data_IF_721696746517
#
_entry.id   IF_721696746517
#
_cell.length_a   1.000
_cell.length_b   1.000
_cell.length_c   1.000
_cell.angle_alpha   90.00
_cell.angle_beta   90.00
_cell.angle_gamma   90.00
#
_symmetry.space_group_name_H-M   'P 1'
#
loop_
_entity.id
_entity.type
_entity.pdbx_description
1 polymer ?
#
# COMPACT_ATOMS: atom_id res chain seq x y z
N UNK A 1 27.73 -35.95 51.63
CA UNK A 1 25.97 -36.45 51.13
C UNK A 1 26.22 -37.00 49.75
N UNK A 2 25.63 -37.98 50.01
CA UNK A 2 25.11 -39.33 49.23
C UNK A 2 24.86 -38.88 47.60
N UNK A 3 25.58 -39.12 46.31
CA UNK A 3 25.02 -39.74 45.04
C UNK A 3 24.36 -40.31 45.19
N UNK A 4 23.48 -40.34 44.03
CA UNK A 4 22.47 -41.65 43.50
C UNK A 4 22.86 -41.92 41.94
N UNK A 5 23.70 -43.09 41.90
CA UNK A 5 24.13 -43.81 40.42
C UNK A 5 22.54 -44.12 39.54
N UNK A 6 22.52 -43.75 38.55
CA UNK A 6 21.00 -44.43 37.90
C UNK A 6 21.82 -45.34 36.95
N UNK A 7 21.41 -46.85 37.34
CA UNK A 7 21.62 -48.09 36.58
C UNK A 7 20.73 -47.76 34.83
N UNK A 8 21.71 -48.07 33.82
CA UNK A 8 21.46 -47.81 32.77
C UNK A 8 20.95 -49.70 32.67
N UNK A 9 19.77 -49.89 32.55
CA UNK A 9 19.13 -51.12 31.83
C UNK A 9 19.68 -50.95 30.31
N UNK A 10 20.55 -51.80 30.04
CA UNK A 10 20.35 -52.45 28.27
C UNK A 10 19.93 -54.01 28.12
N UNK A 11 19.06 -53.86 26.83
CA UNK A 11 18.23 -54.77 26.37
C UNK A 11 18.97 -56.13 25.90
N UNK A 12 18.84 -57.40 25.95
CA UNK A 12 19.81 -58.30 25.86
C UNK A 12 19.73 -58.53 24.76
N UNK A 13 20.30 -59.04 23.81
CA UNK A 13 21.12 -59.05 22.20
C UNK A 13 20.19 -60.14 21.44
N UNK A 14 19.26 -60.84 22.55
CA UNK A 14 18.17 -61.77 21.53
C UNK A 14 17.01 -61.25 21.14
N UNK A 15 16.90 -60.30 21.82
CA UNK A 15 15.31 -59.39 21.31
C UNK A 15 16.02 -58.66 19.93
N UNK A 16 16.88 -58.20 19.68
CA UNK A 16 16.97 -57.64 18.61
C UNK A 16 16.85 -58.10 16.96
N UNK A 17 16.77 -59.41 16.91
CA UNK A 17 16.82 -60.27 15.69
C UNK A 17 15.11 -60.80 15.53
N UNK A 18 14.35 -60.52 16.52
CA UNK A 18 13.01 -60.60 16.13
C UNK A 18 12.44 -59.62 16.02
N UNK A 19 12.59 -58.22 15.98
CA UNK A 19 12.31 -56.90 15.49
C UNK A 19 12.42 -56.82 14.00
N UNK A 20 13.93 -56.97 13.77
CA UNK A 20 14.08 -57.11 12.13
C UNK A 20 13.29 -58.04 11.32
N UNK A 21 12.95 -59.07 11.68
CA UNK A 21 12.27 -59.84 11.25
C UNK A 21 10.36 -59.54 10.79
N UNK A 22 10.11 -58.93 11.80
CA UNK A 22 8.92 -58.41 11.94
C UNK A 22 8.50 -56.92 11.47
N UNK A 23 9.62 -56.38 10.99
CA UNK A 23 9.62 -55.31 10.11
C UNK A 23 9.32 -55.53 8.65
N UNK A 24 10.20 -56.67 8.01
CA UNK A 24 9.96 -56.89 6.82
C UNK A 24 8.95 -57.61 6.41
N UNK A 25 8.06 -58.37 6.90
CA UNK A 25 7.12 -58.83 6.82
C UNK A 25 5.66 -57.64 6.77
N UNK A 26 5.94 -56.94 7.39
CA UNK A 26 5.13 -55.23 7.58
C UNK A 26 4.69 -54.63 6.13
N UNK A 27 6.18 -54.22 5.54
CA UNK A 27 6.58 -53.90 4.44
C UNK A 27 5.91 -54.58 3.15
N UNK A 28 5.35 -55.90 3.15
CA UNK A 28 4.87 -56.39 1.80
C UNK A 28 3.98 -56.53 1.91
N UNK A 29 2.76 -56.21 2.90
CA UNK A 29 1.50 -56.15 2.52
C UNK A 29 0.94 -55.16 3.07
N UNK A 30 1.65 -53.67 2.50
CA UNK A 30 0.65 -52.56 2.57
C UNK A 30 1.09 -52.12 0.72
N UNK A 31 1.48 -53.19 -0.10
CA UNK A 31 1.30 -52.60 -1.88
C UNK A 31 0.21 -53.27 -2.40
N UNK A 32 -0.64 -54.26 -1.60
CA UNK A 32 -1.50 -54.29 -2.66
C UNK A 32 -2.92 -54.25 -2.24
N UNK A 33 -3.23 -52.75 -1.76
CA UNK A 33 -4.54 -52.04 -1.43
C UNK A 33 -4.45 -50.80 -2.04
N UNK A 34 -3.89 -50.39 -3.25
CA UNK A 34 -4.21 -49.20 -3.60
C UNK A 34 -4.41 -49.27 -5.11
N UNK A 35 -5.45 -50.17 -5.58
CA UNK A 35 -5.66 -50.33 -6.66
C UNK A 35 -7.17 -50.29 -7.08
N UNK A 36 -8.03 -49.23 -7.30
CA UNK A 36 -9.27 -49.67 -8.11
C UNK A 36 -10.26 -48.52 -7.11
N UNK A 37 -10.26 -47.27 -7.92
CA UNK A 37 -11.70 -46.42 -7.98
C UNK A 37 -11.44 -46.11 -9.81
N UNK A 38 -12.80 -46.32 -10.27
CA UNK A 38 -13.35 -46.68 -11.41
C UNK A 38 -14.00 -45.08 -10.95
N UNK A 39 -13.53 -44.24 -12.90
CA UNK A 39 -14.13 -43.56 -13.31
C UNK A 39 -15.32 -43.88 -13.90
N UNK A 40 -16.36 -42.86 -12.98
CA UNK A 40 -18.19 -43.25 -14.04
C UNK A 40 -17.84 -41.86 -14.93
N UNK A 41 -18.01 -42.25 -16.67
CA UNK A 41 -18.68 -41.07 -17.51
C UNK A 41 -20.20 -41.06 -16.87
N UNK A 42 -20.69 -39.72 -16.88
CA UNK A 42 -22.16 -39.31 -17.25
C UNK A 42 -22.53 -38.73 -18.58
N UNK A 43 -22.36 -39.60 -19.75
CA UNK A 43 -23.19 -38.57 -20.56
C UNK A 43 -24.87 -38.09 -20.67
N UNK A 44 -24.93 -37.10 -21.43
CA UNK A 44 -26.49 -36.58 -21.30
C UNK A 44 -26.09 -35.72 -22.00
N UNK A 45 -27.37 -35.79 -22.88
CA UNK A 45 -27.38 -35.61 -24.13
C UNK A 45 -28.15 -34.13 -24.59
N UNK A 46 -28.06 -33.53 -25.61
CA UNK A 46 -28.78 -31.93 -26.48
C UNK A 46 -30.40 -33.08 -27.08
N UNK A 47 -31.82 -32.14 -26.62
CA UNK A 47 -31.24 -31.84 -28.78
C UNK A 47 -32.26 -30.25 -28.18
N UNK A 48 -31.99 -29.42 -29.32
CA UNK A 48 -33.27 -29.02 -30.18
C UNK A 48 -32.79 -27.40 -31.16
N UNK A 49 -32.70 -27.64 -32.07
CA UNK A 49 -33.07 -27.37 -34.06
C UNK A 49 -33.73 -25.94 -33.93
N UNK A 50 -32.78 -24.70 -34.75
CA UNK A 50 -33.04 -24.96 -36.10
C UNK A 50 -34.07 -23.46 -36.46
N UNK A 51 -34.04 -22.95 -36.67
CA UNK A 51 -34.49 -22.00 -38.27
C UNK A 51 -33.09 -21.37 -39.10
N UNK A 52 -33.08 -21.43 -40.49
CA UNK A 52 -32.65 -21.01 -41.64
C UNK A 52 -32.62 -19.47 -42.16
N UNK A 53 -31.94 -19.02 -42.46
CA UNK A 53 -32.37 -17.66 -43.54
C UNK A 53 -31.47 -17.23 -44.05
N UNK A 54 -30.94 -17.69 -45.06
CA UNK A 54 -30.04 -17.02 -46.48
C UNK A 54 -30.10 -15.66 -46.36
N UNK A 55 -29.34 -14.90 -47.13
CA UNK A 55 -29.02 -13.66 -47.78
C UNK A 55 -27.79 -13.69 -48.22
N UNK A 56 -27.76 -13.53 -49.43
CA UNK A 56 -26.41 -13.90 -50.15
C UNK A 56 -25.69 -12.97 -50.51
N UNK A 57 -24.60 -13.46 -51.00
CA UNK A 57 -22.83 -12.61 -51.03
C UNK A 57 -22.89 -11.46 -52.08
N UNK A 58 -22.19 -10.50 -51.50
CA UNK A 58 -21.57 -9.55 -52.19
C UNK A 58 -20.25 -9.20 -51.67
N UNK A 59 -18.96 -9.28 -53.01
CA UNK A 59 -17.96 -9.37 -53.28
C UNK A 59 -17.06 -8.36 -52.64
N UNK A 60 -15.78 -9.05 -52.09
CA UNK A 60 -14.66 -8.66 -52.27
C UNK A 60 -14.17 -6.85 -52.49
N UNK A 61 -13.45 -6.34 -50.85
CA UNK A 61 -12.86 -6.07 -51.55
C UNK A 61 -11.44 -5.81 -50.64
N UNK A 62 -10.79 -6.73 -50.62
CA UNK A 62 -9.22 -7.24 -50.35
C UNK A 62 -8.46 -5.61 -49.51
N UNK A 63 -8.82 -4.86 -48.95
CA UNK A 63 -7.60 -3.45 -48.28
C UNK A 63 -6.30 -4.02 -47.34
N UNK A 64 -5.51 -4.72 -48.18
CA UNK A 64 -4.56 -5.16 -47.28
C UNK A 64 -4.01 -3.83 -46.30
N UNK A 65 -4.25 -3.85 -45.45
CA UNK A 65 -4.00 -3.21 -44.07
C UNK A 65 -2.33 -4.00 -43.97
N UNK A 66 -1.30 -2.87 -44.61
CA UNK A 66 -0.04 -2.94 -44.22
C UNK A 66 -0.08 -2.58 -42.56
N UNK A 67 0.20 -3.68 -41.65
CA UNK A 67 0.36 -3.35 -40.16
C UNK A 67 2.20 -3.21 -40.51
N UNK A 68 2.50 -1.25 -40.64
CA UNK A 68 3.93 -0.39 -40.49
C UNK A 68 3.92 -0.86 -39.26
N UNK A 69 4.63 -1.83 -38.87
CA UNK A 69 5.42 -2.26 -37.29
C UNK A 69 6.58 -1.06 -37.75
N UNK A 70 6.04 -0.25 -37.21
CA UNK A 70 7.77 1.06 -36.46
C UNK A 70 8.30 0.39 -35.78
N UNK A 71 9.31 -0.58 -36.35
CA UNK A 71 10.53 -0.25 -35.54
C UNK A 71 10.87 0.34 -34.78
N UNK A 72 11.28 0.70 -33.82
CA UNK A 72 11.62 2.38 -32.64
C UNK A 72 13.51 1.79 -33.46
N UNK A 73 13.70 2.62 -33.91
CA UNK A 73 15.23 2.52 -34.00
C UNK A 73 16.03 2.57 -32.42
N UNK A 74 17.46 2.17 -32.12
CA UNK A 74 17.69 1.81 -31.33
C UNK A 74 18.11 3.60 -30.75
N UNK A 75 17.18 4.18 -29.75
CA UNK A 75 17.85 5.63 -29.26
C UNK A 75 18.81 5.16 -28.95
N UNK A 76 20.20 6.67 -29.41
CA UNK A 76 21.56 6.72 -28.67
C UNK A 76 21.64 6.73 -27.37
N UNK A 77 22.68 5.75 -26.24
CA UNK A 77 23.00 6.26 -25.12
C UNK A 77 22.95 7.82 -25.12
N UNK A 78 23.19 8.69 -25.70
CA UNK A 78 23.52 10.00 -25.70
C UNK A 78 22.26 10.91 -25.98
N UNK A 79 21.49 10.48 -26.41
CA UNK A 79 19.94 11.01 -26.94
C UNK A 79 19.10 10.24 -24.83
N UNK A 80 18.82 9.65 -24.82
CA UNK A 80 18.38 8.98 -23.53
C UNK A 80 19.04 10.07 -22.54
N UNK A 81 20.35 9.92 -22.55
CA UNK A 81 21.08 10.86 -21.23
C UNK A 81 20.28 12.47 -21.46
N UNK A 82 20.27 12.57 -22.59
CA UNK A 82 20.09 14.33 -22.81
C UNK A 82 18.52 14.29 -22.14
N UNK A 83 18.18 13.95 -23.16
CA UNK A 83 16.39 13.35 -22.67
C UNK A 83 15.84 13.66 -20.89
N UNK A 84 16.97 12.73 -20.25
CA UNK A 84 16.64 12.80 -18.66
C UNK A 84 17.21 14.29 -18.16
N UNK A 85 18.46 14.97 -18.96
CA UNK A 85 18.88 15.98 -17.95
C UNK A 85 17.71 16.95 -18.51
N UNK A 86 16.79 16.77 -19.47
CA UNK A 86 16.12 17.78 -19.95
C UNK A 86 15.15 17.78 -19.43
N UNK A 87 14.43 16.80 -18.91
CA UNK A 87 13.26 16.41 -17.75
C UNK A 87 13.31 16.54 -16.37
N UNK A 88 14.77 16.53 -15.58
CA UNK A 88 15.86 16.78 -14.56
C UNK A 88 15.39 18.62 -14.46
N UNK A 89 15.87 19.32 -15.49
CA UNK A 89 15.63 20.91 -15.56
C UNK A 89 14.28 21.36 -15.11
N UNK A 90 13.22 20.62 -16.00
CA UNK A 90 11.83 20.76 -16.19
C UNK A 90 11.44 20.26 -14.46
N UNK A 91 11.29 19.09 -13.84
CA UNK A 91 10.86 18.97 -12.82
C UNK A 91 11.94 20.34 -11.82
N UNK A 92 12.97 20.49 -11.67
CA UNK A 92 13.58 21.81 -11.22
C UNK A 92 12.75 23.16 -11.46
N UNK A 93 12.72 22.98 -12.49
CA UNK A 93 11.96 24.87 -12.70
C UNK A 93 10.60 24.63 -12.79
N UNK A 94 9.98 23.37 -12.41
CA UNK A 94 8.58 23.63 -12.04
C UNK A 94 8.24 24.00 -10.69
N UNK A 95 9.11 23.27 -9.56
CA UNK A 95 9.53 23.10 -8.19
C UNK A 95 10.13 24.61 -7.24
N UNK A 96 10.96 25.30 -8.26
CA UNK A 96 11.38 26.29 -7.91
C UNK A 96 10.25 27.69 -8.36
N UNK A 97 9.72 27.48 -9.49
CA UNK A 97 8.31 28.15 -9.68
C UNK A 97 7.05 27.88 -8.43
N UNK A 98 7.15 27.38 -8.06
CA UNK A 98 6.29 27.03 -7.32
C UNK A 98 6.36 28.17 -5.88
N UNK A 99 4.88 28.56 -5.31
CA UNK A 99 4.77 29.46 -4.39
C UNK A 99 4.58 29.22 -3.01
N UNK A 100 4.35 27.78 -2.63
CA UNK A 100 4.23 27.28 -1.63
C UNK A 100 6.00 27.29 -1.11
N UNK A 101 5.97 27.24 0.07
CA UNK A 101 7.85 26.92 0.77
C UNK A 101 7.75 25.56 0.79
N UNK A 102 6.96 24.47 0.94
CA UNK A 102 6.84 23.00 1.45
C UNK A 102 5.61 22.47 0.34
N UNK A 103 5.41 21.49 -0.57
CA UNK A 103 4.95 20.82 -1.69
C UNK A 103 4.93 19.29 -1.06
N UNK A 104 4.38 19.02 -1.49
CA UNK A 104 4.51 17.03 -2.65
C UNK A 104 3.30 16.82 -2.80
N UNK A 105 3.65 16.47 -3.99
CA UNK A 105 2.66 15.42 -4.92
C UNK A 105 3.19 13.69 -4.92
N UNK A 106 1.77 13.19 -4.51
CA UNK A 106 1.84 11.98 -4.04
C UNK A 106 1.07 10.96 -4.26
N UNK A 107 1.80 10.10 -4.86
CA UNK A 107 1.18 8.70 -5.11
C UNK A 107 0.15 8.25 -3.70
N UNK A 108 -1.32 8.53 -4.01
CA UNK A 108 -2.21 8.07 -2.77
C UNK A 108 -2.42 6.89 -2.48
N UNK A 109 -1.87 5.94 -3.73
CA UNK A 109 -2.01 4.14 -3.22
C UNK A 109 -0.88 3.71 -2.42
N UNK A 110 0.02 4.27 -2.89
CA UNK A 110 1.39 3.71 -2.14
C UNK A 110 2.13 4.85 -1.28
N UNK A 111 1.80 5.67 -1.34
CA UNK A 111 1.78 7.11 -0.15
C UNK A 111 3.55 7.28 -1.21
N UNK A 112 4.02 7.12 -1.82
CA UNK A 112 5.63 7.92 -2.20
C UNK A 112 4.95 9.10 -2.86
N UNK A 113 5.79 9.90 -2.62
CA UNK A 113 6.06 11.18 -3.09
C UNK A 113 6.78 11.17 -4.37
N UNK A 114 5.88 11.91 -5.54
CA UNK A 114 6.51 11.89 -6.80
C UNK A 114 7.14 13.23 -7.11
N UNK A 115 6.72 14.53 -6.27
CA UNK A 115 7.57 15.83 -6.57
C UNK A 115 7.69 15.94 -4.80
N UNK A 116 8.92 16.39 -4.41
CA UNK A 116 8.16 17.12 -3.10
C UNK A 116 9.94 18.77 -3.65
N UNK A 117 8.72 19.61 -2.56
CA UNK A 117 9.94 20.92 -2.64
C UNK A 117 9.80 21.00 -0.87
N UNK A 118 11.14 20.72 0.11
CA UNK A 118 11.36 21.41 1.06
C UNK A 118 10.19 20.38 1.70
N UNK A 119 9.50 19.14 1.28
CA UNK A 119 8.13 18.47 1.87
C UNK A 119 8.09 17.43 2.99
N UNK A 120 9.50 17.58 3.69
CA UNK A 120 10.27 17.08 5.02
C UNK A 120 10.29 17.98 5.63
N UNK A 121 9.62 19.24 5.51
CA UNK A 121 9.94 19.97 6.58
C UNK A 121 8.86 20.60 7.25
N UNK A 122 8.98 20.37 8.47
CA UNK A 122 7.56 20.74 9.40
C UNK A 122 6.84 22.09 9.52
N UNK A 123 6.12 22.41 8.68
CA UNK A 123 5.20 23.69 9.13
C UNK A 123 4.10 23.56 9.84
N UNK A 124 3.38 24.75 10.57
CA UNK A 124 2.46 25.10 10.80
C UNK A 124 1.25 24.49 9.59
N UNK A 125 0.31 24.28 10.31
CA UNK A 125 -0.77 23.54 8.89
C UNK A 125 -2.20 24.39 8.40
N UNK A 126 -2.28 24.75 9.93
CA UNK A 126 -3.98 25.53 10.04
C UNK A 126 -4.77 24.56 9.75
N UNK A 127 -5.54 25.22 8.88
CA UNK A 127 -7.19 24.43 8.94
C UNK A 127 -6.75 22.75 8.52
N UNK A 128 -5.75 22.84 7.88
CA UNK A 128 -5.82 21.42 6.85
C UNK A 128 -5.67 20.65 7.88
N UNK A 129 -5.78 20.34 9.09
CA UNK A 129 -5.87 19.61 10.41
C UNK A 129 -6.75 19.22 10.16
N UNK A 130 -7.85 19.92 10.12
CA UNK A 130 -9.73 19.32 10.37
C UNK A 130 -9.88 17.86 9.52
N UNK A 131 -8.93 17.64 8.76
CA UNK A 131 -8.78 16.36 7.93
C UNK A 131 -8.72 15.39 8.62
N UNK A 132 -7.99 15.34 9.68
CA UNK A 132 -7.57 14.50 10.90
C UNK A 132 -8.67 14.57 11.65
N UNK A 133 -9.02 15.27 12.32
CA UNK A 133 -10.17 15.66 13.21
C UNK A 133 -11.67 14.88 12.45
N UNK A 134 -11.95 15.32 10.85
CA UNK A 134 -12.95 14.11 10.64
C UNK A 134 -13.02 12.74 10.22
N UNK A 135 -11.41 12.42 9.61
CA UNK A 135 -11.62 11.21 10.05
C UNK A 135 -11.97 10.42 11.22
N UNK A 136 -11.25 11.00 12.47
CA UNK A 136 -11.10 10.28 13.88
C UNK A 136 -12.56 10.47 14.10
N UNK A 137 -13.33 11.12 13.97
CA UNK A 137 -14.52 11.51 14.08
C UNK A 137 -15.70 9.89 13.46
N UNK A 138 -15.33 10.39 12.39
CA UNK A 138 -15.97 9.24 11.71
C UNK A 138 -15.47 8.03 11.99
N UNK A 139 -14.51 7.59 12.64
CA UNK A 139 -13.95 6.20 12.97
C UNK A 139 -14.26 6.37 14.16
N UNK A 140 -14.43 7.26 15.36
CA UNK A 140 -14.79 6.87 16.47
C UNK A 140 -15.87 6.85 17.09
N UNK A 141 -17.22 7.88 16.66
CA UNK A 141 -17.87 8.36 16.85
C UNK A 141 -19.37 7.77 16.10
N UNK A 142 -20.58 8.63 15.81
CA UNK A 142 -21.54 7.91 15.47
C UNK A 142 -22.05 9.13 15.05
N UNK A 143 -22.72 9.34 14.26
CA UNK A 143 -23.21 10.82 13.54
C UNK A 143 -24.46 11.13 14.12
N UNK A 144 -24.96 9.91 15.06
CA UNK A 144 -26.46 9.83 15.54
C UNK A 144 -26.30 10.78 17.12
N UNK A 145 -24.64 10.63 17.37
CA UNK A 145 -24.62 11.44 18.84
C UNK A 145 -24.83 12.69 18.95
N UNK A 146 -25.35 13.22 19.58
CA UNK A 146 -25.58 14.47 20.14
C UNK A 146 -24.12 15.45 21.26
N UNK A 147 -24.06 16.15 20.15
CA UNK A 147 -22.56 17.01 20.63
C UNK A 147 -22.87 18.24 21.24
N UNK A 148 -22.54 18.53 22.76
CA UNK A 148 -23.61 19.75 23.48
C UNK A 148 -21.90 21.01 23.59
N UNK A 149 -22.02 22.02 23.01
CA UNK A 149 -20.87 22.94 22.42
C UNK A 149 -21.00 23.51 24.02
N UNK A 150 -19.63 23.26 24.53
CA UNK A 150 -19.09 23.63 26.18
C UNK A 150 -18.34 25.29 25.78
N UNK A 151 -18.28 25.64 27.32
CA UNK A 151 -17.58 26.95 26.69
C UNK A 151 -16.53 27.04 26.24
N UNK A 152 -15.37 26.20 26.48
CA UNK A 152 -14.46 26.35 25.77
C UNK A 152 -14.58 26.40 24.20
N UNK A 153 -15.64 25.29 23.37
CA UNK A 153 -15.87 25.46 22.17
C UNK A 153 -16.32 26.75 21.61
N UNK A 154 -17.23 27.44 22.28
CA UNK A 154 -17.90 29.06 21.70
C UNK A 154 -17.24 30.01 21.94
N UNK A 155 -16.06 29.50 23.21
CA UNK A 155 -15.06 30.88 23.28
C UNK A 155 -13.94 30.76 21.82
N UNK A 156 -13.98 29.71 20.74
CA UNK A 156 -12.97 29.76 19.60
C UNK A 156 -13.17 30.83 18.69
N UNK A 157 -11.83 31.34 18.59
CA UNK A 157 -12.10 32.44 17.15
C UNK A 157 -12.97 32.19 15.63
N UNK A 158 -13.21 33.12 15.57
CA UNK A 158 -13.50 33.17 13.82
C UNK A 158 -12.21 31.90 12.95
N UNK A 159 -12.97 31.66 12.25
CA UNK A 159 -14.10 31.38 11.72
C UNK A 159 -14.75 30.31 12.56
N UNK A 160 -16.17 30.48 13.20
CA UNK A 160 -16.75 29.85 13.50
C UNK A 160 -18.47 29.67 13.48
N UNK A 161 -19.23 28.15 13.96
CA UNK A 161 -20.74 28.33 13.57
C UNK A 161 -21.35 29.38 14.60
N UNK A 162 -20.88 29.43 15.72
CA UNK A 162 -21.88 31.07 16.58
C UNK A 162 -22.67 29.60 17.26
N UNK A 163 -21.97 28.45 17.79
CA UNK A 163 -22.90 27.98 18.86
C UNK A 163 -22.55 28.70 20.51
N UNK A 164 -23.75 28.78 20.86
CA UNK A 164 -24.07 28.73 22.35
C UNK A 164 -23.71 27.64 22.99
N UNK A 165 -23.26 28.26 24.40
CA UNK A 165 -23.15 27.21 25.65
C UNK A 165 -24.30 26.53 25.91
N UNK A 166 -24.11 24.78 26.04
CA UNK A 166 -25.33 24.21 26.01
C UNK A 166 -26.00 23.63 24.86
N UNK A 167 -25.90 24.56 23.76
CA UNK A 167 -26.30 24.35 22.53
C UNK A 167 -26.06 22.69 22.11
N UNK A 168 -27.01 21.83 21.21
CA UNK A 168 -27.01 20.58 21.14
C UNK A 168 -26.82 20.32 19.48
N UNK A 169 -25.99 19.87 19.00
CA UNK A 169 -26.07 19.52 17.44
C UNK A 169 -25.80 18.05 17.39
N UNK A 170 -26.19 17.21 16.30
CA UNK A 170 -25.33 16.05 15.70
C UNK A 170 -24.16 16.13 15.41
N UNK A 171 -23.27 14.93 15.46
CA UNK A 171 -21.95 15.06 14.95
C UNK A 171 -22.06 14.96 13.71
N UNK A 172 -22.83 14.25 13.09
CA UNK A 172 -22.76 14.09 11.50
C UNK A 172 -23.27 15.61 10.65
N UNK A 173 -23.90 16.28 11.64
CA UNK A 173 -24.19 17.83 11.34
C UNK A 173 -23.13 18.60 11.34
N UNK A 174 -22.21 18.11 12.67
CA UNK A 174 -20.89 19.56 13.17
C UNK A 174 -19.90 18.83 11.53
N UNK A 175 -19.93 17.68 11.47
CA UNK A 175 -18.97 17.53 10.14
C UNK A 175 -18.83 18.00 9.55
N UNK A 176 -19.54 18.23 8.35
CA UNK A 176 -20.38 19.39 7.22
C UNK A 176 -19.74 20.73 7.78
N UNK A 177 -20.17 21.23 8.77
CA UNK A 177 -19.66 22.42 9.56
C UNK A 177 -18.16 22.30 9.58
N UNK A 178 -17.55 21.06 10.20
CA UNK A 178 -15.98 21.45 10.45
C UNK A 178 -15.47 21.43 9.20
N UNK A 179 -15.39 20.85 7.19
CA UNK A 179 -15.40 20.34 6.22
C UNK A 179 -15.51 21.34 5.40
N UNK A 180 -16.67 22.17 5.71
CA UNK A 180 -17.17 22.89 4.68
C UNK A 180 -16.99 24.49 4.76
N UNK A 181 -16.89 24.58 5.56
CA UNK A 181 -17.48 26.13 6.46
C UNK A 181 -16.09 26.88 7.53
N UNK A 182 -14.73 25.24 7.97
CA UNK A 182 -13.68 25.14 8.65
C UNK A 182 -14.22 25.83 10.26
N UNK A 183 -15.40 25.75 10.31
CA UNK A 183 -15.64 26.36 12.00
C UNK A 183 -14.75 25.73 12.76
N UNK A 184 -14.50 26.37 13.79
CA UNK A 184 -13.47 26.41 15.00
C UNK A 184 -13.78 25.34 16.00
N UNK A 185 -15.30 26.13 16.64
CA UNK A 185 -15.93 26.22 17.03
C UNK A 185 -16.55 24.47 17.24
N UNK A 186 -17.06 24.04 15.92
CA UNK A 186 -17.29 22.24 15.88
C UNK A 186 -16.02 21.51 16.08
N UNK A 187 -14.99 22.24 15.48
CA UNK A 187 -13.32 21.26 15.54
C UNK A 187 -13.64 20.98 17.18
N UNK A 188 -13.55 21.67 18.39
CA UNK A 188 -13.57 21.49 19.27
C UNK A 188 -14.88 21.32 20.16
N UNK A 189 -15.42 21.42 19.68
CA UNK A 189 -16.91 20.43 20.53
C UNK A 189 -16.81 19.23 19.89
N UNK A 190 -16.39 18.41 18.95
CA UNK A 190 -16.37 17.50 18.27
C UNK A 190 -15.55 16.32 19.44
N UNK A 191 -14.21 17.17 19.64
CA UNK A 191 -13.30 16.67 19.98
C UNK A 191 -12.93 16.27 21.44
N UNK A 192 -14.02 17.87 22.59
CA UNK A 192 -14.24 17.31 23.57
C UNK A 192 -15.70 16.34 23.67
N UNK A 193 -16.76 16.34 22.47
CA UNK A 193 -17.72 15.08 22.77
C UNK A 193 -16.36 13.71 22.79
N UNK A 194 -15.37 13.29 21.92
CA UNK A 194 -15.25 11.89 21.82
C UNK A 194 -14.11 11.81 22.44
N UNK A 195 -13.31 12.85 22.61
CA UNK A 195 -12.33 12.20 24.28
C UNK A 195 -12.42 13.09 25.34
N UNK A 196 -13.30 13.87 25.52
CA UNK A 196 -13.60 14.35 27.26
C UNK A 196 -12.88 15.97 27.30
N UNK A 197 -11.59 15.63 26.27
CA UNK A 197 -10.62 17.13 26.36
C UNK A 197 -9.64 17.26 25.24
N UNK A 198 -9.58 18.26 24.43
CA UNK A 198 -8.65 18.88 23.29
C UNK A 198 -7.57 17.91 23.58
N UNK A 199 -6.78 18.35 25.06
CA UNK A 199 -5.61 17.55 24.96
C UNK A 199 -5.48 15.99 24.23
N UNK A 200 -6.51 15.35 24.99
CA UNK A 200 -6.53 13.63 24.61
C UNK A 200 -7.23 13.42 23.61
N UNK A 201 -7.69 14.38 22.63
CA UNK A 201 -8.20 14.25 21.38
C UNK A 201 -6.75 14.52 20.59
N UNK A 202 -6.11 15.78 21.07
CA UNK A 202 -4.72 15.78 20.04
C UNK A 202 -3.69 14.76 20.37
N UNK A 203 -3.89 13.75 21.55
CA UNK A 203 -3.27 12.23 21.44
C UNK A 203 -3.55 11.71 20.69
N UNK A 204 -5.14 11.16 20.48
CA UNK A 204 -5.38 10.58 19.75
C UNK A 204 -5.02 10.44 17.87
N UNK A 205 -4.90 11.90 17.85
CA UNK A 205 -4.48 12.12 16.63
C UNK A 205 -2.95 12.40 16.05
N UNK A 206 -2.41 11.98 16.84
CA UNK A 206 -0.72 11.97 16.95
C UNK A 206 -1.08 9.98 17.10
N UNK A 207 -1.74 9.70 17.41
CA UNK A 207 -1.48 7.80 17.79
C UNK A 207 -1.69 7.40 16.22
N UNK A 208 -2.91 8.36 15.65
CA UNK A 208 -3.24 8.20 14.20
C UNK A 208 -2.66 8.62 13.34
N UNK A 209 -2.15 9.39 13.23
CA UNK A 209 -0.63 9.81 12.09
C UNK A 209 0.71 9.18 12.15
N UNK A 210 0.66 8.29 13.37
CA UNK A 210 1.64 7.24 13.25
C UNK A 210 1.06 6.14 13.06
N UNK A 211 0.18 5.71 13.16
CA UNK A 211 -0.84 4.53 12.62
C UNK A 211 -0.61 4.39 11.03
N UNK A 212 -1.06 5.81 10.71
CA UNK A 212 -0.81 5.96 9.14
C UNK A 212 0.45 5.82 8.33
N UNK A 213 1.53 6.36 9.42
CA UNK A 213 3.03 6.42 8.77
C UNK A 213 3.68 7.65 8.41
N UNK A 214 3.06 8.35 9.43
CA UNK A 214 3.65 10.13 9.55
C UNK A 214 4.62 10.02 10.62
N UNK A 215 5.74 10.33 10.14
CA UNK A 215 7.11 10.58 10.96
C UNK A 215 7.52 11.74 11.30
N UNK A 216 6.82 13.20 11.12
CA UNK A 216 6.95 14.19 10.67
C UNK A 216 5.59 15.04 10.20
N UNK A 217 4.73 14.76 12.39
CA UNK A 217 3.57 15.13 12.46
C UNK A 217 3.63 15.66 13.98
N UNK A 218 3.08 16.90 14.22
CA UNK A 218 2.55 16.82 15.67
C UNK A 218 1.21 17.69 16.03
N UNK A 219 0.53 17.66 16.16
CA UNK A 219 -0.58 17.54 16.83
C UNK A 219 -1.35 18.17 18.24
N UNK A 220 -1.31 19.53 18.12
CA UNK A 220 -2.08 19.94 19.28
C UNK A 220 -3.31 20.45 19.79
N UNK A 221 -3.87 21.01 18.50
CA UNK A 221 -5.22 21.81 18.22
C UNK A 221 -5.82 20.68 17.46
N UNK A 222 -7.25 20.42 17.89
CA UNK A 222 -8.07 20.06 16.49
C UNK A 222 -8.74 20.65 15.30
N UNK A 223 -8.76 21.99 15.41
CA UNK A 223 -9.30 22.27 14.76
C UNK A 223 -7.74 23.68 13.84
N UNK A 224 -6.79 23.34 14.16
CA UNK A 224 -5.41 23.58 13.39
C UNK A 224 -5.27 25.17 13.97
N UNK A 225 -5.69 25.53 14.95
CA UNK A 225 -4.89 27.41 15.15
C UNK A 225 -3.65 26.87 15.87
N UNK A 226 -2.98 27.81 15.26
CA UNK A 226 -1.29 27.82 16.47
C UNK A 226 -1.20 27.44 17.60
N UNK A 227 -0.77 26.76 17.47
CA UNK A 227 -0.06 26.33 19.47
C UNK A 227 0.96 25.60 19.41
N UNK A 228 1.22 25.13 20.75
CA UNK A 228 2.35 24.47 21.35
C UNK A 228 2.13 23.38 22.53
N UNK A 229 2.50 22.47 22.74
CA UNK A 229 2.33 21.61 23.74
C UNK A 229 4.29 20.95 24.37
N UNK A 230 4.35 20.15 24.77
CA UNK A 230 6.03 19.95 25.83
C UNK A 230 6.48 19.10 24.75
N UNK A 231 5.68 18.71 23.99
CA UNK A 231 6.52 18.11 22.20
C UNK A 231 6.35 18.59 21.34
N UNK A 232 5.83 19.81 21.12
CA UNK A 232 6.63 20.49 20.05
C UNK A 232 5.38 21.59 19.74
N UNK A 233 5.51 21.98 18.39
CA UNK A 233 4.52 23.03 17.73
C UNK A 233 3.51 22.46 17.09
N UNK A 234 1.97 22.84 17.02
CA UNK A 234 1.41 22.14 16.01
C UNK A 234 1.77 22.31 14.31
N UNK A 235 2.10 21.34 14.20
CA UNK A 235 3.00 21.22 12.84
C UNK A 235 3.02 19.83 12.11
N UNK A 236 3.37 20.17 10.73
CA UNK A 236 3.12 18.51 9.81
C UNK A 236 4.35 19.05 8.70
N UNK A 237 4.89 17.78 7.98
CA UNK A 237 5.37 18.27 6.68
C UNK A 237 4.07 17.96 5.54
N UNK A 238 5.01 18.55 4.24
CA UNK A 238 4.20 18.12 3.19
C UNK A 238 3.87 17.17 2.90
N UNK A 239 4.72 16.18 2.76
CA UNK A 239 4.73 14.74 2.65
C UNK A 239 3.88 13.94 3.53
N UNK A 240 3.45 14.28 4.99
CA UNK A 240 2.79 13.61 6.13
C UNK A 240 1.50 14.13 5.58
N UNK A 241 0.78 15.55 5.57
CA UNK A 241 -0.22 15.89 5.43
C UNK A 241 -0.70 15.14 4.27
N UNK A 242 -0.14 15.08 2.85
CA UNK A 242 -0.62 14.14 1.90
C UNK A 242 -0.64 12.82 2.20
N UNK A 243 0.02 11.81 2.97
CA UNK A 243 -0.17 10.70 3.84
C UNK A 243 -1.42 10.91 4.60
N UNK A 244 -1.62 11.87 5.37
CA UNK A 244 -3.27 11.82 6.16
C UNK A 244 -4.04 11.81 5.01
N UNK A 245 -4.12 12.49 3.81
CA UNK A 245 -5.27 12.65 2.76
C UNK A 245 -5.47 11.57 1.91
N UNK A 246 -4.35 11.05 1.55
CA UNK A 246 -4.23 9.59 1.09
C UNK A 246 -5.00 8.43 1.94
N UNK A 247 -5.00 8.35 3.41
CA UNK A 247 -5.90 7.82 3.79
C UNK A 247 -7.10 8.15 3.83
N UNK A 248 -7.14 9.17 4.21
CA UNK A 248 -8.77 9.40 4.30
C UNK A 248 -9.85 9.10 2.83
N UNK A 249 -8.77 9.37 2.00
CA UNK A 249 -10.01 9.17 0.72
C UNK A 249 -9.83 7.41 -0.10
N UNK A 250 -8.80 6.93 0.24
CA UNK A 250 -8.57 5.42 0.40
C UNK A 250 -8.60 4.26 0.87
N UNK A 251 -7.92 4.98 2.46
CA UNK A 251 -7.64 3.40 2.63
C UNK A 251 -8.23 3.39 4.48
N UNK A 252 -9.13 4.41 4.95
CA UNK A 252 -9.93 4.59 6.05
C UNK A 252 -11.06 3.23 5.88
N UNK A 253 -11.81 2.73 6.23
CA UNK A 253 -12.77 2.16 6.09
C UNK A 253 -14.24 3.47 6.35
N UNK A 254 -13.57 4.22 6.54
CA UNK A 254 -14.84 5.88 6.75
C UNK A 254 -14.17 6.88 5.40
N UNK A 255 -13.62 6.16 4.66
CA UNK A 255 -13.60 6.98 2.84
C UNK A 255 -14.55 7.45 2.86
N UNK A 256 -15.54 6.66 1.91
CA UNK A 256 -16.90 6.96 1.33
C UNK A 256 -17.85 7.66 2.30
N UNK A 257 -17.55 8.29 3.57
CA UNK A 257 -18.67 9.02 4.50
C UNK A 257 -17.80 10.52 4.49
N UNK A 258 -16.62 10.12 4.21
CA UNK A 258 -15.59 11.31 4.07
C UNK A 258 -15.60 11.99 2.88
N UNK A 259 -15.50 11.20 2.17
CA UNK A 259 -15.67 11.92 0.01
C UNK A 259 -16.80 12.53 1.04
N UNK A 260 -18.44 11.80 0.78
CA UNK A 260 -19.61 12.68 0.64
C UNK A 260 -19.74 13.76 1.38
N UNK A 261 -18.91 13.63 2.79
CA UNK A 261 -18.75 15.12 3.31
C UNK A 261 -18.02 16.30 2.53
N UNK A 262 -16.97 15.52 1.85
CA UNK A 262 -16.00 16.81 0.93
C UNK A 262 -16.65 17.21 0.10
N UNK A 263 -17.04 16.16 -0.71
CA UNK A 263 -17.95 16.62 -2.10
C UNK A 263 -18.94 17.59 -2.25
N UNK A 264 -19.43 17.55 -0.44
CA UNK A 264 -20.53 18.44 -0.84
C UNK A 264 -21.05 19.30 -0.51
N UNK A 265 -21.92 20.71 -1.98
CA UNK A 265 -21.33 21.73 -2.41
C UNK A 265 -21.73 22.52 -1.28
N UNK A 266 -23.55 22.44 -0.97
CA UNK A 266 -23.75 23.07 0.21
C UNK A 266 -24.93 21.83 1.57
N UNK A 267 -24.63 22.35 2.41
CA UNK A 267 -25.26 21.33 3.31
C UNK A 267 -26.39 22.39 4.30
N UNK A 268 -26.88 21.89 4.75
CA UNK A 268 -28.64 22.85 5.48
C UNK A 268 -28.29 21.57 6.66
N UNK A 269 -28.85 22.25 8.36
CA UNK A 269 -29.30 21.78 9.42
C UNK A 269 -29.41 22.69 10.45
N UNK A 270 -30.51 22.13 11.67
CA UNK A 270 -30.70 22.69 12.56
C UNK A 270 -30.08 22.13 13.88
N UNK A 271 -30.35 23.26 14.94
CA UNK A 271 -29.73 22.08 16.24
C UNK A 271 -30.75 21.32 16.34
N UNK A 272 -30.46 20.50 17.43
CA UNK A 272 -31.41 19.61 18.11
C UNK A 272 -32.22 19.98 18.66
N UNK A 273 -32.62 21.09 19.01
CA UNK A 273 -33.93 21.29 19.38
C UNK A 273 -35.07 22.52 18.15
N UNK A 274 -34.60 22.53 16.87
CA UNK A 274 -34.48 22.89 15.62
C UNK A 274 -35.15 24.48 15.82
N UNK A 275 -34.57 24.97 16.66
CA UNK A 275 -34.81 26.26 17.10
C UNK A 275 -33.25 27.31 16.18
N UNK A 276 -32.37 26.76 15.69
CA UNK A 276 -31.51 27.53 14.82
C UNK A 276 -31.61 26.89 13.53
N UNK A 277 -31.57 27.56 12.52
CA UNK A 277 -30.85 27.00 11.29
C UNK A 277 -29.51 27.36 10.62
N UNK A 278 -28.58 26.59 10.05
CA UNK A 278 -27.04 26.51 9.46
C UNK A 278 -27.42 26.36 7.98
N UNK A 279 -26.78 26.88 7.61
CA UNK A 279 -26.28 26.79 6.16
C UNK A 279 -24.82 26.39 6.14
N UNK A 280 -23.90 25.58 5.37
CA UNK A 280 -22.63 25.67 5.04
C UNK A 280 -22.24 25.21 3.42
N UNK A 281 -21.26 25.92 3.08
CA UNK A 281 -20.94 25.98 1.68
C UNK A 281 -19.59 25.74 1.55
N UNK A 282 -19.60 24.51 0.62
CA UNK A 282 -17.89 24.50 0.32
C UNK A 282 -16.98 25.05 -0.11
N UNK A 283 -15.60 25.94 0.76
CA UNK A 283 -14.81 26.46 -0.12
C UNK A 283 -14.01 26.14 -0.92
N UNK A 284 -14.19 24.51 -0.74
CA UNK A 284 -12.96 23.83 -2.20
C UNK A 284 -13.23 24.38 -3.09
N UNK A 285 -12.51 25.13 -4.30
CA UNK A 285 -12.41 25.42 -5.14
C UNK A 285 -11.74 24.81 -6.37
N UNK A 286 -11.16 23.79 -5.92
CA UNK A 286 -10.24 22.49 -6.79
C UNK A 286 -11.19 21.36 -6.92
N UNK A 287 -12.98 21.13 -6.58
CA UNK A 287 -13.36 20.21 -6.97
C UNK A 287 -14.38 20.90 -8.35
N UNK A 288 -14.34 22.29 -8.60
CA UNK A 288 -14.65 22.82 -9.63
C UNK A 288 -13.27 23.34 -10.95
N UNK A 289 -11.98 23.15 -10.56
CA UNK A 289 -11.33 23.56 -11.36
C UNK A 289 -10.51 22.60 -11.75
N UNK A 290 -10.83 21.09 -11.57
CA UNK A 290 -9.81 20.07 -12.22
C UNK A 290 -11.24 19.07 -12.55
N UNK A 291 -11.03 18.30 -13.88
CA UNK A 291 -11.84 17.06 -13.58
C UNK A 291 -10.94 15.99 -12.70
N UNK A 292 -12.31 15.02 -12.18
CA UNK A 292 -11.35 13.94 -11.45
C UNK A 292 -10.84 14.44 -9.61
N UNK A 293 -10.95 16.04 -9.67
CA UNK A 293 -11.03 16.31 -8.25
C UNK A 293 -12.50 15.86 -7.19
N UNK A 294 -11.81 14.95 -6.18
CA UNK A 294 -12.33 13.94 -5.43
C UNK A 294 -12.54 14.66 -3.76
N UNK A 295 -11.82 15.32 -3.42
CA UNK A 295 -11.26 15.96 -2.36
C UNK A 295 -10.48 17.63 -1.96
N UNK A 296 -10.81 17.96 -0.92
CA UNK A 296 -9.27 18.94 -0.17
C UNK A 296 -10.39 19.78 1.09
N UNK A 297 -9.12 20.22 1.64
CA UNK A 297 -8.95 21.17 2.77
C UNK A 297 -8.01 21.97 2.70
N UNK A 298 -8.83 23.24 3.02
CA UNK A 298 -8.13 24.66 3.19
C UNK A 298 -7.58 25.30 4.44
N UNK A 299 -6.36 26.29 4.58
CA UNK A 299 -6.32 26.15 5.86
C UNK A 299 -5.03 27.86 5.95
N UNK A 300 -5.69 28.54 6.59
CA UNK A 300 -4.97 29.48 6.57
C UNK A 300 -4.76 30.38 8.64
N UNK A 301 -3.69 30.33 9.22
CA UNK A 301 -3.33 31.89 10.06
C UNK A 301 -2.30 32.46 9.74
N UNK A 302 -1.56 33.05 10.76
CA UNK A 302 -0.83 34.47 10.57
C UNK A 302 0.28 33.72 10.42
N UNK A 303 1.16 32.38 11.13
CA UNK A 303 2.29 31.57 10.89
C UNK A 303 2.24 31.01 9.98
N UNK A 304 1.39 30.30 9.42
CA UNK A 304 0.85 28.84 8.74
C UNK A 304 0.97 29.28 7.48
N UNK A 305 0.28 31.11 6.80
CA UNK A 305 -0.01 31.07 5.66
C UNK A 305 -1.17 30.55 5.11
N UNK A 306 -1.37 30.69 3.89
CA UNK A 306 -2.18 29.55 3.01
C UNK A 306 -1.68 28.16 2.78
N UNK A 307 -2.64 27.15 3.46
CA UNK A 307 -2.61 25.76 3.32
C UNK A 307 -3.15 25.17 2.66
N UNK A 308 -2.88 24.24 1.61
CA UNK A 308 -4.03 23.40 1.20
C UNK A 308 -3.70 21.75 1.05
N UNK A 309 -4.64 21.29 1.28
CA UNK A 309 -4.03 19.53 0.74
C UNK A 309 -5.51 18.98 -0.02
N UNK A 310 -5.81 18.18 -1.39
CA UNK A 310 -6.02 17.71 -2.44
C UNK A 310 -5.93 16.50 -2.97
N UNK A 311 -7.29 15.70 -3.37
CA UNK A 311 -7.16 14.75 -3.46
C UNK A 311 -7.69 14.70 -5.38
N UNK A 312 -7.18 14.10 -6.19
CA UNK A 312 -7.58 14.32 -7.66
C UNK A 312 -7.46 12.73 -7.80
N UNK A 313 -8.20 12.16 -8.67
CA UNK A 313 -8.42 10.50 -9.22
C UNK A 313 -8.40 10.75 -11.05
N UNK A 314 -7.89 10.25 -11.30
CA UNK A 314 -7.22 10.71 -13.08
C UNK A 314 -7.29 8.71 -13.85
N UNK A 315 -8.20 8.12 -14.01
CA UNK A 315 -8.09 7.36 -14.35
C UNK A 315 -8.17 5.57 -13.57
N UNK A 316 -7.44 5.65 -13.23
CA UNK A 316 -7.30 4.42 -12.14
C UNK A 316 -5.92 4.86 -11.21
N UNK A 317 -5.44 6.44 -11.09
CA UNK A 317 -4.98 6.62 -10.14
C UNK A 317 -4.82 8.12 -9.56
N UNK A 318 -4.75 8.11 -8.36
CA UNK A 318 -5.21 8.87 -7.11
C UNK A 318 -3.67 9.84 -6.65
N UNK A 319 -3.74 10.67 -7.05
CA UNK A 319 -2.46 12.38 -7.12
C UNK A 319 -3.24 12.57 -5.59
N UNK A 320 -2.22 12.75 -4.56
CA UNK A 320 -2.48 14.00 -3.76
C UNK A 320 -1.37 15.23 -3.25
N UNK A 321 -1.81 16.40 -3.74
CA UNK A 321 -1.19 17.63 -3.42
C UNK A 321 -0.88 18.13 -1.97
N UNK A 322 -0.26 18.40 -1.04
CA UNK A 322 0.10 19.53 -0.46
C UNK A 322 0.64 20.21 -0.44
N UNK A 323 0.46 21.49 -0.09
CA UNK A 323 0.87 22.83 0.41
C UNK A 323 1.21 23.45 1.42
N UNK A 324 2.35 23.80 1.64
CA UNK A 324 2.37 24.44 3.48
C UNK A 324 3.03 26.27 3.03
N UNK A 325 2.23 27.08 3.59
CA UNK A 325 3.06 28.36 3.27
C UNK A 325 2.89 28.98 2.29
N UNK A 326 1.58 28.75 1.46
CA UNK A 326 1.74 29.19 -0.46
C UNK A 326 0.97 30.19 -0.33
N UNK A 327 1.97 31.53 0.19
CA UNK A 327 1.56 32.87 0.36
C UNK A 327 1.11 33.28 1.61
N UNK A 328 0.71 34.79 1.33
CA UNK A 328 0.28 35.58 2.52
C UNK A 328 -0.97 36.25 2.30
N UNK A 329 -1.74 37.05 3.00
CA UNK A 329 -2.62 38.04 2.35
C UNK A 329 -2.65 38.84 1.57
N UNK A 330 -3.50 38.33 -0.16
CA UNK A 330 -3.89 39.33 -1.03
C UNK A 330 -3.05 37.88 -1.84
N UNK A 331 -2.71 36.89 -1.60
CA UNK A 331 -2.06 35.52 -1.96
C UNK A 331 -2.41 34.69 -2.31
N UNK A 332 -4.29 34.38 -1.90
CA UNK A 332 -4.89 33.42 -1.59
C UNK A 332 -5.71 32.45 -3.11
N UNK A 333 -4.93 32.60 -4.07
CA UNK A 333 -5.20 32.03 -5.22
C UNK A 333 -3.79 31.19 -5.38
N UNK A 334 -2.84 31.71 -4.83
CA UNK A 334 -1.55 31.12 -5.16
C UNK A 334 -1.32 29.33 -4.99
N UNK A 335 -2.21 29.20 -4.17
CA UNK A 335 -2.84 27.21 -3.63
C UNK A 335 -3.41 27.11 -4.80
N UNK A 336 -4.28 27.35 -5.78
CA UNK A 336 -5.00 26.85 -6.50
C UNK A 336 -3.89 26.61 -7.84
N UNK A 337 -3.28 27.69 -8.36
CA UNK A 337 -1.46 27.48 -9.56
C UNK A 337 -1.29 26.53 -9.22
N UNK A 338 -0.54 26.16 -7.64
CA UNK A 338 0.16 25.36 -7.47
C UNK A 338 -0.10 23.89 -7.31
N UNK A 339 -1.62 24.00 -6.83
CA UNK A 339 -1.99 22.73 -7.33
C UNK A 339 -2.15 21.80 -8.70
N UNK A 340 -2.92 23.23 -9.39
CA UNK A 340 -3.05 23.01 -10.91
C UNK A 340 -1.57 22.31 -11.35
N UNK A 341 -0.46 23.28 -11.64
CA UNK A 341 0.74 22.60 -11.69
C UNK A 341 1.22 21.71 -11.38
N UNK A 342 0.99 21.48 -10.15
CA UNK A 342 1.56 19.52 -9.67
C UNK A 342 0.78 18.69 -10.08
N UNK A 343 -0.94 18.73 -10.44
CA UNK A 343 -1.66 17.49 -10.89
C UNK A 343 -1.73 17.78 -12.55
N UNK A 344 -1.41 18.51 -12.89
CA UNK A 344 -1.16 18.82 -13.88
C UNK A 344 -0.05 17.87 -14.95
N UNK A 345 0.97 17.96 -13.87
CA UNK A 345 2.87 16.97 -14.05
C UNK A 345 2.49 15.87 -13.72
N UNK A 346 1.67 15.63 -12.27
CA UNK A 346 1.47 14.44 -12.00
C UNK A 346 0.65 13.23 -13.29
N UNK A 347 -0.21 13.57 -13.54
CA UNK A 347 -1.15 13.34 -14.78
C UNK A 347 0.17 12.93 -16.20
N UNK A 348 0.51 13.74 -16.62
CA UNK A 348 1.18 13.52 -17.34
C UNK A 348 2.91 12.82 -17.81
N UNK A 349 3.23 12.84 -16.60
CA UNK A 349 4.49 12.19 -16.41
C UNK A 349 4.05 11.03 -15.29
N UNK A 350 3.19 10.33 -14.56
CA UNK A 350 3.68 9.15 -14.17
C UNK A 350 1.71 8.44 -14.59
N UNK A 351 2.44 7.14 -14.94
CA UNK A 351 1.70 5.79 -15.04
C UNK A 351 1.73 4.49 -14.65
N UNK A 352 0.70 3.89 -14.02
CA UNK A 352 1.10 2.82 -13.80
C UNK A 352 2.15 1.37 -14.76
N UNK A 353 3.22 1.01 -14.16
CA UNK A 353 3.32 -0.10 -14.43
C UNK A 353 4.14 -1.12 -14.20
N UNK A 354 4.15 -2.46 -14.53
CA UNK A 354 4.54 -3.64 -13.70
C UNK A 354 6.18 -3.50 -14.17
N UNK A 355 7.13 -2.67 -13.24
CA UNK A 355 8.65 -2.47 -14.18
C UNK A 355 9.23 -3.55 -13.60
N UNK A 356 9.34 -4.65 -12.60
CA UNK A 356 9.97 -5.85 -12.40
C UNK A 356 9.61 -7.20 -12.93
N UNK A 357 10.42 -8.24 -13.36
CA UNK A 357 10.00 -9.15 -13.90
C UNK A 357 10.35 -9.97 -12.98
N UNK A 358 9.58 -11.47 -12.58
CA UNK A 358 9.88 -12.08 -11.48
C UNK A 358 11.39 -13.26 -12.05
N UNK A 359 12.11 -13.04 -11.35
CA UNK A 359 13.37 -13.51 -11.60
C UNK A 359 13.30 -15.18 -12.16
N UNK A 360 13.85 -15.68 -12.96
CA UNK A 360 13.64 -16.78 -12.80
C UNK A 360 15.31 -17.66 -12.24
N UNK A 361 15.44 -18.58 -11.44
CA UNK A 361 16.41 -19.21 -10.54
C UNK A 361 16.59 -19.97 -10.68
N UNK A 362 17.86 -20.38 -11.32
CA UNK A 362 18.47 -21.52 -11.41
C UNK A 362 18.49 -22.90 -10.36
N UNK A 363 19.04 -23.81 -10.79
CA UNK A 363 18.69 -24.84 -9.54
C UNK A 363 20.04 -24.46 -9.18
N UNK A 364 20.17 -24.88 -7.78
CA UNK A 364 21.23 -24.82 -6.54
C UNK A 364 21.89 -26.38 -6.36
N UNK A 365 22.83 -26.10 -6.90
CA UNK A 365 24.00 -27.74 -6.54
C UNK A 365 23.52 -27.81 -4.99
N UNK A 366 23.69 -28.77 -4.39
CA UNK A 366 23.41 -29.67 -3.23
C UNK A 366 24.58 -30.47 -2.74
N UNK A 367 25.76 -29.76 -2.14
CA UNK A 367 26.40 -30.85 -1.62
C UNK A 367 26.32 -32.10 -0.82
N UNK A 368 26.96 -33.24 -0.82
CA UNK A 368 26.73 -34.19 0.23
C UNK A 368 25.04 -34.91 -0.08
N UNK A 369 24.66 -34.31 -0.96
CA UNK A 369 23.15 -34.64 -1.28
C UNK A 369 22.96 -35.76 -2.33
N UNK A 370 21.97 -36.58 -1.85
CA UNK A 370 21.54 -38.31 -2.51
C UNK A 370 20.65 -37.33 -3.63
N UNK A 371 21.51 -37.59 -5.08
CA UNK A 371 21.29 -37.47 -6.58
C UNK A 371 19.90 -38.20 -6.87
N UNK A 372 18.65 -38.00 -7.76
CA UNK A 372 18.18 -38.89 -8.61
C UNK A 372 18.35 -39.38 -9.46
N UNK A 373 19.88 -38.93 -9.96
CA UNK A 373 20.48 -39.69 -11.05
C UNK A 373 21.68 -40.64 -10.44
N UNK A 374 21.36 -41.30 -9.29
CA UNK A 374 22.31 -42.46 -8.98
C UNK A 374 23.64 -42.09 -8.17
N UNK A 375 24.36 -43.21 -8.01
CA UNK A 375 25.45 -42.98 -7.20
C UNK A 375 26.68 -41.67 -7.45
N UNK A 376 26.70 -41.50 -8.73
CA UNK A 376 27.81 -40.47 -9.67
C UNK A 376 27.17 -39.58 -9.40
N UNK A 377 25.89 -38.90 -9.52
CA UNK A 377 24.62 -37.66 -9.94
C UNK A 377 25.23 -36.79 -8.93
N UNK A 378 25.17 -35.58 -9.64
CA UNK A 378 25.01 -34.44 -8.76
C UNK A 378 23.68 -33.87 -8.32
N UNK A 379 23.47 -33.88 -7.03
CA UNK A 379 22.00 -33.27 -6.41
C UNK A 379 22.17 -32.01 -6.55
N UNK A 380 20.94 -31.76 -6.99
CA UNK A 380 20.58 -30.16 -7.07
C UNK A 380 19.08 -29.81 -6.68
N UNK A 381 18.50 -28.54 -6.21
CA UNK A 381 17.31 -28.38 -5.91
C UNK A 381 16.99 -27.19 -6.82
N UNK A 382 15.37 -27.39 -6.81
CA UNK A 382 15.08 -25.97 -7.26
C UNK A 382 14.50 -25.43 -6.04
N UNK A 383 14.10 -23.86 -6.45
CA UNK A 383 14.17 -22.98 -5.33
C UNK A 383 12.56 -21.94 -5.92
N UNK A 384 11.86 -22.54 -5.70
CA UNK A 384 10.75 -21.34 -5.59
C UNK A 384 10.71 -20.19 -4.54
N UNK A 385 9.97 -19.16 -5.30
CA UNK A 385 9.82 -17.46 -4.95
C UNK A 385 8.22 -17.63 -3.65
N UNK A 386 8.51 -17.20 -2.40
CA UNK A 386 7.29 -17.31 -1.54
C UNK A 386 7.10 -16.09 -1.08
N UNK A 387 5.85 -15.45 -0.99
CA UNK A 387 5.43 -14.08 -0.76
C UNK A 387 4.92 -13.39 -1.98
N UNK A 388 4.63 -12.08 -2.00
CA UNK A 388 4.23 -11.27 -2.97
C UNK A 388 4.83 -11.58 -3.91
N UNK A 389 5.23 -12.41 -4.83
CA UNK A 389 6.04 -12.39 -5.82
C UNK A 389 6.53 -11.71 -6.73
N UNK A 390 5.34 -10.80 -7.52
CA UNK A 390 5.73 -9.53 -7.67
C UNK A 390 5.08 -8.25 -6.70
N UNK A 391 5.87 -7.08 -7.11
CA UNK A 391 4.95 -5.57 -6.07
C UNK A 391 3.71 -5.38 -6.87
N UNK A 392 3.63 -5.98 -8.09
CA UNK A 392 2.56 -5.15 -9.00
C UNK A 392 2.17 -4.20 -9.80
N UNK A 393 1.28 -3.65 -10.29
CA UNK A 393 1.83 -2.02 -11.14
C UNK A 393 2.09 -1.16 -9.93
N UNK A 394 3.23 0.07 -9.82
CA UNK A 394 3.32 0.79 -9.13
C UNK A 394 3.32 2.02 -10.79
N UNK A 395 3.03 3.35 -9.70
CA UNK A 395 2.94 4.68 -10.60
C UNK A 395 4.46 5.11 -10.16
N UNK A 396 4.88 5.21 -11.81
CA UNK A 396 6.03 5.50 -12.16
C UNK A 396 6.24 6.40 -13.24
N UNK A 397 7.41 7.55 -13.32
CA UNK A 397 7.95 8.71 -14.09
C UNK A 397 8.77 8.07 -15.26
N UNK A 398 8.65 8.59 -16.40
CA UNK A 398 9.71 8.21 -16.83
C UNK A 398 11.34 7.81 -16.54
N UNK A 399 11.77 8.96 -15.72
CA UNK A 399 13.05 8.80 -15.21
C UNK A 399 13.27 7.64 -14.10
N UNK A 400 12.45 7.14 -13.36
CA UNK A 400 11.84 5.99 -12.37
C UNK A 400 12.98 4.87 -12.72
N UNK A 401 13.95 4.29 -12.23
CA UNK A 401 14.98 3.13 -12.42
C UNK A 401 14.64 2.28 -11.30
N UNK A 402 13.96 0.55 -11.80
CA UNK A 402 13.57 -0.54 -10.94
C UNK A 402 14.69 -1.30 -11.17
N UNK A 403 15.06 -1.95 -9.91
CA UNK A 403 16.31 -2.99 -10.21
C UNK A 403 15.79 -4.41 -9.34
N UNK A 404 16.38 -5.30 -9.61
CA UNK A 404 15.83 -6.49 -8.95
C UNK A 404 17.14 -6.68 -8.16
N UNK A 405 17.38 -7.13 -6.75
CA UNK A 405 18.64 -7.91 -6.66
C UNK A 405 18.42 -9.12 -6.04
N UNK A 406 18.94 -10.24 -6.62
CA UNK A 406 18.27 -11.44 -6.23
C UNK A 406 19.50 -12.36 -5.48
N UNK A 407 19.90 -12.22 -4.29
CA UNK A 407 20.81 -13.03 -3.31
C UNK A 407 20.53 -14.22 -2.73
N UNK A 408 21.01 -15.35 -3.36
CA UNK A 408 20.53 -16.80 -3.52
C UNK A 408 22.41 -17.48 -3.58
N UNK A 409 22.56 -18.29 -2.32
CA UNK A 409 23.91 -19.11 -2.38
C UNK A 409 24.20 -20.11 -3.73
N UNK A 410 25.17 -20.15 -3.86
CA UNK A 410 25.99 -20.47 -5.42
C UNK A 410 25.41 -22.53 -5.27
N UNK A 411 25.64 -22.82 -3.68
CA UNK A 411 25.19 -24.43 -3.47
C UNK A 411 24.53 -24.28 -2.10
N UNK A 412 24.26 -25.11 -1.70
CA UNK A 412 23.90 -25.69 -0.28
C UNK A 412 24.54 -27.03 0.03
N UNK A 413 24.31 -27.03 1.31
CA UNK A 413 25.22 -28.86 2.21
C UNK A 413 24.05 -29.27 2.37
N UNK A 414 23.28 -30.41 2.13
CA UNK A 414 22.87 -31.89 2.65
C UNK A 414 22.84 -32.20 4.06
N UNK A 415 21.96 -32.04 4.95
CA UNK A 415 20.25 -32.53 4.20
C UNK A 415 19.57 -30.91 4.34
N UNK A 416 19.07 -30.26 2.87
CA UNK A 416 17.76 -29.03 2.78
C UNK A 416 16.51 -29.83 2.49
N UNK A 417 15.84 -29.07 3.52
CA UNK A 417 14.36 -29.63 3.31
C UNK A 417 13.51 -28.53 2.76
N UNK A 418 12.24 -28.78 2.14
CA UNK A 418 11.22 -28.53 1.64
C UNK A 418 11.25 -27.29 2.08
N UNK A 419 10.88 -26.04 1.99
CA UNK A 419 9.95 -24.46 2.74
C UNK A 419 11.31 -23.73 3.26
N UNK A 420 12.43 -24.70 3.44
CA UNK A 420 13.73 -23.53 3.64
C UNK A 420 14.16 -22.66 2.87
N UNK A 421 14.28 -21.29 3.79
CA UNK A 421 14.74 -19.46 2.99
C UNK A 421 16.00 -20.26 2.52
N UNK A 422 16.38 -19.90 1.72
CA UNK A 422 17.78 -19.88 0.77
C UNK A 422 18.19 -18.89 0.60
N UNK A 423 17.65 -17.66 0.43
CA UNK A 423 17.81 -16.18 -0.54
C UNK A 423 16.95 -15.51 -0.32
N UNK A 424 16.92 -14.36 -0.64
CA UNK A 424 16.06 -13.17 -0.96
C UNK A 424 15.98 -12.31 -2.32
N UNK A 425 15.19 -11.88 -2.96
CA UNK A 425 14.84 -11.24 -3.88
C UNK A 425 14.22 -9.89 -3.17
N UNK A 426 15.24 -8.66 -3.53
CA UNK A 426 14.75 -7.58 -3.22
C UNK A 426 14.34 -6.23 -4.43
N UNK A 427 13.44 -5.80 -4.68
CA UNK A 427 12.83 -5.24 -5.45
C UNK A 427 13.23 -3.80 -5.03
N UNK A 428 13.78 -2.60 -5.84
CA UNK A 428 14.45 -1.47 -6.09
C UNK A 428 13.89 -0.57 -6.82
N UNK A 429 13.46 0.24 -6.45
CA UNK A 429 13.20 1.58 -7.22
C UNK A 429 13.93 3.26 -6.96
N UNK A 430 14.68 3.59 -7.61
CA UNK A 430 15.72 4.57 -7.67
C UNK A 430 16.20 4.10 -6.70
N UNK A 431 17.17 3.16 -6.54
CA UNK A 431 18.02 2.23 -5.22
C UNK A 431 17.08 2.75 -4.21
N UNK A 432 16.09 3.17 -3.27
CA UNK A 432 15.33 2.54 -2.98
C UNK A 432 14.08 1.24 -2.37
N UNK A 433 14.17 0.28 -1.23
CA UNK A 433 14.13 -0.85 -1.01
C UNK A 433 12.12 -0.94 -1.25
N UNK A 434 11.81 -1.23 -2.38
CA UNK A 434 10.23 -1.30 -2.67
C UNK A 434 9.80 -2.32 -1.78
N UNK A 435 10.35 -3.81 -2.29
CA UNK A 435 9.87 -4.71 -1.25
C UNK A 435 10.48 -6.04 -1.38
N UNK A 436 10.40 -6.84 -1.08
CA UNK A 436 11.32 -8.35 -0.84
C UNK A 436 10.32 -9.67 -1.07
N UNK A 437 10.85 -10.70 -1.45
CA UNK A 437 10.13 -11.75 -1.13
C UNK A 437 11.20 -13.22 -0.94
N UNK A 438 10.84 -14.18 -0.60
CA UNK A 438 11.70 -15.11 -0.17
C UNK A 438 11.98 -16.40 -1.02
N UNK A 439 13.49 -16.76 -1.40
CA UNK A 439 13.73 -17.67 -2.24
C UNK A 439 13.55 -19.38 -1.45
N UNK A 440 13.03 -19.74 -1.40
CA UNK A 440 12.75 -21.47 -0.68
C UNK A 440 12.97 -22.23 -1.73
N UNK A 441 13.39 -23.30 -0.96
CA UNK A 441 13.66 -25.01 -1.41
C UNK A 441 12.17 -25.73 -1.62
N UNK A 442 12.23 -25.93 -2.79
CA UNK A 442 10.89 -26.81 -3.58
C UNK A 442 10.97 -28.26 -3.04
N UNK A 443 11.82 -28.91 -2.62
CA UNK A 443 11.89 -30.21 -2.76
C UNK A 443 12.92 -30.58 -1.44
N UNK A 444 12.89 -31.77 -0.65
CA UNK A 444 13.74 -32.25 0.54
C UNK A 444 14.90 -32.70 -0.16
N UNK A 445 16.31 -32.30 -0.49
CA UNK A 445 17.29 -33.29 -0.66
C UNK A 445 17.84 -33.97 0.71
N UNK A 446 18.12 -34.93 0.75
CA UNK A 446 18.90 -35.79 1.61
C UNK A 446 20.01 -35.78 1.86
N UNK A 447 20.64 -36.06 3.23
CA UNK A 447 22.29 -36.24 2.87
C UNK A 447 22.78 -37.38 2.34
N UNK A 448 23.62 -37.76 1.54
CA UNK A 448 24.30 -38.71 1.12
C UNK A 448 24.80 -39.74 2.71
N UNK A 449 24.58 -40.73 3.14
CA UNK A 449 25.33 -41.30 4.29
C UNK A 449 25.99 -42.72 3.77
N UNK A 450 26.62 -43.53 4.24
CA UNK A 450 27.81 -44.30 4.10
C UNK A 450 26.68 -45.97 3.90
N UNK A 451 25.44 -46.16 4.52
CA UNK A 451 24.37 -46.88 4.02
C UNK A 451 23.86 -46.65 2.78
N UNK A 452 23.26 -45.82 2.20
CA UNK A 452 23.03 -45.59 1.45
C UNK A 452 23.81 -45.72 -0.02
N UNK A 453 25.17 -45.20 0.17
CA UNK A 453 26.42 -45.42 -0.93
C UNK A 453 26.36 -46.94 -1.40
N UNK A 454 26.50 -47.49 -0.01
CA UNK A 454 26.63 -49.38 0.19
C UNK A 454 25.36 -49.53 -0.43
N UNK A 455 23.98 -49.26 -0.48
CA UNK A 455 23.21 -50.02 -0.59
C UNK A 455 22.67 -49.77 -2.95
N UNK A 456 23.23 -48.51 -2.80
CA UNK A 456 23.57 -47.96 -4.23
C UNK A 456 24.51 -48.83 -5.09
N UNK A 457 25.71 -49.25 -4.34
CA UNK A 457 26.44 -49.64 -4.72
C UNK A 457 26.10 -51.40 -5.42
N UNK A 458 25.37 -51.63 -3.92
CA UNK A 458 25.15 -53.94 -4.06
C UNK A 458 23.80 -53.63 -5.48
N UNK A 459 22.85 -52.46 -5.14
CA UNK A 459 21.96 -52.28 -6.97
C UNK A 459 22.05 -52.34 -7.96
N UNK A 460 23.55 -51.45 -8.04
CA UNK A 460 24.29 -51.91 -9.25
C UNK A 460 25.15 -53.30 -9.89
N UNK A 461 25.60 -54.01 -8.46
CA UNK A 461 26.38 -54.88 -8.61
C UNK A 461 25.24 -56.15 -8.92
N UNK A 462 24.11 -55.96 -8.56
CA UNK A 462 22.47 -56.99 -8.94
C UNK A 462 22.31 -56.50 -10.38
N UNK A 463 22.39 -55.46 -11.08
CA UNK A 463 22.03 -54.70 -12.09
C UNK A 463 22.89 -55.80 -13.47
N UNK A 464 24.01 -55.26 -12.80
CA UNK A 464 25.09 -56.32 -14.08
C UNK A 464 25.30 -57.58 -14.00
N UNK A 465 24.50 -58.37 -13.30
CA UNK A 465 24.29 -59.93 -13.37
C UNK A 465 23.32 -60.38 -13.30
N UNK A 466 22.58 -59.72 -14.39
CA UNK A 466 21.38 -60.40 -15.11
C UNK A 466 21.77 -59.76 -16.73
#
# INVERSE_FOLDING_TARGET
>A
MKKKEKKRNGIPARTRRGILAACMVFFFSLQIFQGKVLWRESTGESPGKVLSGKVPAEENERTQIMETTQQKEPVSDAQTAQEKETREQEREQLLARLYARSAALVDADSGRVLLGKEEHVMRPMASTTKIMTCILALEKGNPKDLVTASANAVAQPKVHLGMHEGEAFYLGDLLYSLMLESHNDSAVAIAEHLAGSVPQFAGWMNEKAEEIGCTEAHFVTPNGLDGEDVGGVHSISAADLAKIMSYCVLRSPKAAEFLAITQMPVYSFSDAEGKGNFSCSNHNAFLQMMDGAISGKTGFTGDAGYCYVGALQSEDRTFVVALLACGWPNNKNYKWTDTRKLMEYGMAHYRYDEVWKIPELSKIPVENGVSQNGLFGKAAVEVEIKGKENPGKILVGDDDVAEEKTEVPEKLDAPVKSGTPVGQITYLLNGEKWGSCQAVVKETVRRRTFTWIAMKMCEMFYQFNF
#
